data_IF_111511735851
#
_entry.id   IF_111511735851
#
_cell.length_a   1.000
_cell.length_b   1.000
_cell.length_c   1.000
_cell.angle_alpha   90.00
_cell.angle_beta   90.00
_cell.angle_gamma   90.00
#
_symmetry.space_group_name_H-M   'P 1'
#
loop_
_entity.id
_entity.type
_entity.pdbx_description
1 polymer ?
#
# COMPACT_ATOMS: atom_id res chain seq x y z
N UNK A 1 29.86 -48.80 34.34
CA UNK A 1 28.66 -48.19 33.98
C UNK A 1 29.03 -47.09 33.66
N UNK A 2 29.40 -46.65 32.81
CA UNK A 2 30.03 -45.05 32.79
C UNK A 2 29.17 -44.39 31.72
N UNK A 3 28.44 -43.58 32.73
CA UNK A 3 27.15 -42.62 31.96
C UNK A 3 27.98 -41.37 31.37
N UNK A 4 28.35 -41.28 29.80
CA UNK A 4 29.20 -40.11 29.38
C UNK A 4 27.72 -39.51 29.05
N UNK A 5 27.50 -37.62 29.66
CA UNK A 5 26.70 -36.97 29.29
C UNK A 5 27.99 -36.07 28.06
N UNK A 6 27.39 -36.33 27.06
CA UNK A 6 27.98 -35.47 25.87
C UNK A 6 27.11 -34.28 25.72
N UNK A 7 27.67 -33.05 26.03
CA UNK A 7 27.03 -31.88 26.10
C UNK A 7 26.89 -31.23 24.56
N UNK A 8 26.19 -31.20 23.98
CA UNK A 8 27.08 -30.43 22.58
C UNK A 8 27.14 -29.07 22.74
N UNK A 9 27.67 -28.35 22.31
CA UNK A 9 28.53 -27.13 22.22
C UNK A 9 28.28 -26.09 21.31
N UNK A 10 27.27 -25.05 21.66
CA UNK A 10 26.56 -24.09 21.06
C UNK A 10 28.34 -22.86 19.87
N UNK A 11 28.19 -22.64 18.85
CA UNK A 11 29.24 -22.09 18.15
C UNK A 11 28.23 -21.47 17.33
N UNK A 12 29.14 -19.79 17.90
CA UNK A 12 27.79 -18.51 16.97
C UNK A 12 29.20 -18.62 15.43
N UNK A 13 28.21 -18.65 14.70
CA UNK A 13 28.68 -18.26 13.36
C UNK A 13 29.30 -16.61 13.22
N UNK A 14 30.15 -16.66 12.90
CA UNK A 14 30.73 -15.14 12.44
C UNK A 14 30.78 -15.13 11.34
N UNK A 15 29.55 -14.11 10.57
CA UNK A 15 29.57 -13.93 9.14
C UNK A 15 30.50 -12.92 8.90
N UNK A 16 31.21 -13.22 8.30
CA UNK A 16 32.60 -12.25 7.14
C UNK A 16 31.53 -11.73 6.10
N UNK A 17 31.93 -10.50 5.64
CA UNK A 17 32.05 -9.66 4.44
C UNK A 17 30.73 -9.77 4.40
N UNK A 18 30.01 -8.24 4.14
CA UNK A 18 29.20 -7.87 3.35
C UNK A 18 29.12 -7.78 1.45
N UNK A 19 28.70 -8.82 1.28
CA UNK A 19 28.65 -8.28 -0.47
C UNK A 19 27.09 -8.37 -0.66
N UNK A 20 26.63 -7.32 -1.49
CA UNK A 20 25.29 -6.24 -1.47
C UNK A 20 25.20 -7.00 -2.50
N UNK A 21 23.87 -7.65 -2.76
CA UNK A 21 23.57 -8.70 -4.13
C UNK A 21 22.20 -7.37 -5.41
N UNK A 22 22.79 -7.98 -6.65
CA UNK A 22 22.25 -7.08 -7.67
C UNK A 22 20.90 -7.66 -7.88
N UNK A 23 19.99 -7.19 -8.64
CA UNK A 23 18.49 -7.84 -9.11
C UNK A 23 18.67 -8.60 -10.27
N UNK A 24 18.76 -10.30 -9.53
CA UNK A 24 18.85 -10.99 -10.77
C UNK A 24 17.73 -12.24 -10.08
N UNK A 25 16.53 -13.13 -10.53
CA UNK A 25 15.47 -13.78 -10.05
C UNK A 25 16.43 -15.08 -10.20
N UNK A 26 16.00 -15.57 -9.10
CA UNK A 26 15.80 -16.95 -8.91
C UNK A 26 15.42 -16.99 -7.33
N UNK A 27 14.71 -18.10 -6.72
CA UNK A 27 14.33 -18.35 -5.51
C UNK A 27 15.55 -19.64 -5.28
N UNK A 28 16.39 -20.02 -6.14
CA UNK A 28 17.41 -21.30 -5.82
C UNK A 28 18.53 -21.01 -5.41
N UNK A 29 18.84 -19.73 -4.94
CA UNK A 29 20.18 -19.80 -4.58
C UNK A 29 20.31 -19.74 -3.14
N UNK A 30 19.45 -20.09 -1.84
CA UNK A 30 19.00 -20.80 -0.60
C UNK A 30 19.57 -22.10 -0.28
N UNK A 31 19.16 -22.74 -1.49
CA UNK A 31 19.71 -23.96 -1.80
C UNK A 31 20.70 -24.13 -1.85
N UNK A 32 22.21 -23.58 -1.89
CA UNK A 32 23.25 -24.18 -1.84
C UNK A 32 23.53 -25.72 -1.25
N UNK A 33 23.93 -26.34 -2.44
CA UNK A 33 24.80 -27.62 -1.48
C UNK A 33 24.71 -27.29 -0.25
N UNK A 34 24.42 -27.93 1.25
CA UNK A 34 25.01 -27.96 2.21
C UNK A 34 26.38 -28.42 2.24
N UNK A 35 27.04 -27.28 2.24
CA UNK A 35 28.81 -27.02 2.74
C UNK A 35 28.50 -27.76 4.12
N UNK A 36 29.43 -28.97 3.54
CA UNK A 36 28.63 -30.11 4.97
C UNK A 36 28.88 -29.46 6.05
N UNK A 37 27.61 -29.31 6.79
CA UNK A 37 28.16 -28.86 8.45
C UNK A 37 29.42 -29.63 9.28
N UNK A 38 29.51 -28.82 10.01
CA UNK A 38 30.84 -30.01 10.74
C UNK A 38 30.45 -31.12 11.53
N UNK A 39 31.52 -32.17 11.26
CA UNK A 39 30.62 -33.55 11.77
C UNK A 39 29.83 -34.09 10.55
N UNK A 40 29.34 -33.98 9.48
CA UNK A 40 28.96 -34.43 8.32
C UNK A 40 27.69 -34.55 8.95
N UNK A 41 26.74 -33.51 9.82
CA UNK A 41 25.49 -33.62 10.41
C UNK A 41 24.33 -33.23 9.70
N UNK A 42 23.19 -33.87 9.45
CA UNK A 42 22.14 -33.67 9.28
C UNK A 42 21.62 -32.19 9.20
N UNK A 43 21.22 -31.34 8.45
CA UNK A 43 20.62 -29.95 8.94
C UNK A 43 19.03 -30.67 9.65
N UNK A 44 18.90 -30.11 10.85
CA UNK A 44 17.91 -30.27 12.04
C UNK A 44 17.09 -28.70 11.80
N UNK A 45 15.66 -29.04 11.29
CA UNK A 45 14.79 -27.85 10.95
C UNK A 45 13.99 -27.79 12.61
N UNK A 46 13.78 -26.75 12.98
CA UNK A 46 13.36 -26.59 14.58
C UNK A 46 12.30 -25.67 14.52
N UNK A 47 11.53 -25.82 14.06
CA UNK A 47 10.01 -24.65 14.67
C UNK A 47 9.99 -24.76 16.27
N UNK A 48 9.91 -23.66 17.06
CA UNK A 48 9.76 -23.45 18.40
C UNK A 48 7.93 -23.49 18.48
N UNK A 49 7.96 -24.68 19.33
CA UNK A 49 6.46 -24.66 19.56
C UNK A 49 6.13 -24.04 20.97
N UNK A 50 7.01 -22.89 21.48
CA UNK A 50 7.38 -22.03 22.34
C UNK A 50 6.81 -20.36 22.65
N UNK A 51 6.49 -19.71 22.95
CA UNK A 51 6.13 -18.12 23.22
C UNK A 51 6.87 -17.88 21.92
N UNK A 52 6.84 -16.96 21.06
CA UNK A 52 7.10 -16.34 19.95
C UNK A 52 8.32 -15.52 20.64
N UNK A 53 9.23 -15.20 20.06
CA UNK A 53 10.54 -14.57 20.52
C UNK A 53 10.24 -13.32 20.43
N UNK A 54 10.63 -12.28 21.10
CA UNK A 54 10.47 -10.64 21.02
C UNK A 54 10.57 -10.48 19.81
N UNK A 55 10.03 -9.06 19.29
CA UNK A 55 10.56 -8.64 18.25
C UNK A 55 12.24 -8.39 18.36
N UNK A 56 12.76 -8.41 16.85
CA UNK A 56 14.14 -7.69 16.68
C UNK A 56 13.96 -6.08 16.73
N UNK A 57 14.75 -6.20 17.04
CA UNK A 57 14.60 -4.12 16.60
C UNK A 57 14.32 -3.52 15.72
N UNK A 58 15.11 -4.28 14.30
CA UNK A 58 14.26 -3.98 13.25
C UNK A 58 12.85 -4.20 13.05
N UNK A 59 12.24 -5.22 13.54
CA UNK A 59 10.82 -5.37 13.52
C UNK A 59 9.90 -4.69 13.96
N UNK A 60 10.29 -4.25 15.15
CA UNK A 60 9.92 -2.80 15.86
C UNK A 60 9.94 -1.80 15.03
N UNK A 61 11.18 -1.43 14.44
CA UNK A 61 11.12 -0.32 13.68
C UNK A 61 10.33 0.03 12.59
N UNK A 62 9.79 -1.57 11.88
CA UNK A 62 8.97 -1.62 10.72
C UNK A 62 7.52 -1.77 11.09
N UNK A 63 7.60 -2.09 12.18
CA UNK A 63 5.76 -1.51 13.19
C UNK A 63 5.77 -0.01 12.92
N UNK A 64 6.90 0.47 14.22
CA UNK A 64 6.12 2.24 14.10
C UNK A 64 6.26 2.48 13.03
N UNK A 65 7.23 2.57 11.90
CA UNK A 65 7.02 2.89 10.73
C UNK A 65 5.73 2.91 9.90
N UNK A 66 5.30 1.39 9.99
CA UNK A 66 3.99 1.36 9.51
C UNK A 66 2.78 1.72 10.18
N UNK A 67 3.01 1.82 11.65
CA UNK A 67 1.67 2.66 12.47
C UNK A 67 2.40 4.39 12.07
N UNK A 68 3.55 4.76 11.93
CA UNK A 68 3.53 6.03 10.80
C UNK A 68 2.73 6.54 9.73
N UNK A 69 2.68 5.65 9.30
CA UNK A 69 2.10 5.86 7.85
C UNK A 69 1.04 5.60 7.73
N UNK A 70 0.39 4.83 8.44
CA UNK A 70 -1.06 4.52 8.77
C UNK A 70 -1.78 5.76 9.74
N UNK A 71 -1.39 6.55 10.64
CA UNK A 71 -1.47 7.95 11.03
C UNK A 71 -1.51 8.90 10.29
N UNK A 72 -1.43 8.98 8.79
CA UNK A 72 -1.09 10.46 8.01
C UNK A 72 -2.55 10.95 7.68
N UNK A 73 -2.77 12.22 7.36
CA UNK A 73 -4.18 12.64 7.47
C UNK A 73 -4.47 12.56 6.36
N UNK A 74 -5.75 11.88 6.21
CA UNK A 74 -6.32 11.67 4.95
C UNK A 74 -7.62 12.99 4.59
N UNK A 75 -8.43 13.06 3.29
CA UNK A 75 -9.36 13.97 3.32
C UNK A 75 -9.71 13.34 2.38
N UNK A 76 -11.34 13.66 2.35
CA UNK A 76 -12.04 12.87 1.33
C UNK A 76 -12.01 13.48 -0.11
N UNK A 77 -11.85 13.40 -1.06
CA UNK A 77 -11.37 13.89 -2.73
C UNK A 77 -12.97 13.92 -3.06
N UNK A 78 -13.04 14.04 -4.06
CA UNK A 78 -14.72 14.28 -4.34
C UNK A 78 -14.25 13.14 -6.05
N UNK A 79 -14.80 12.45 -6.52
CA UNK A 79 -14.22 11.57 -7.64
C UNK A 79 -15.10 12.67 -8.70
N UNK A 80 -16.04 13.05 -8.48
CA UNK A 80 -17.29 13.82 -9.53
C UNK A 80 -16.45 15.90 -8.78
N UNK A 81 -16.20 16.04 -9.21
CA UNK A 81 -15.82 17.73 -8.64
C UNK A 81 -16.73 18.21 -8.49
N UNK A 82 -17.02 19.17 -7.62
CA UNK A 82 -17.87 19.92 -6.75
C UNK A 82 -17.96 21.22 -7.15
N UNK A 83 -17.25 21.81 -8.31
CA UNK A 83 -17.03 22.86 -8.84
C UNK A 83 -18.68 22.95 -9.65
N UNK A 84 -19.24 24.60 -9.69
CA UNK A 84 -20.94 24.70 -9.86
C UNK A 84 -21.03 23.81 -11.26
N UNK A 85 -20.39 24.07 -12.12
CA UNK A 85 -20.69 24.20 -13.58
C UNK A 85 -20.67 22.42 -13.51
N UNK A 86 -19.44 21.65 -13.42
CA UNK A 86 -18.93 21.00 -13.14
C UNK A 86 -20.64 19.58 -12.59
N UNK A 87 -20.44 20.06 -11.20
CA UNK A 87 -21.76 19.56 -10.39
C UNK A 87 -23.01 19.70 -10.86
N UNK A 88 -23.73 20.46 -11.53
CA UNK A 88 -24.77 20.49 -12.64
C UNK A 88 -24.76 19.86 -14.06
N UNK A 89 -23.13 19.95 -14.56
CA UNK A 89 -23.22 18.63 -15.57
C UNK A 89 -23.69 17.29 -15.00
N UNK A 90 -22.93 16.75 -13.65
CA UNK A 90 -23.17 15.67 -13.41
C UNK A 90 -24.66 15.25 -12.85
N UNK A 91 -24.93 16.69 -12.12
CA UNK A 91 -26.45 16.42 -11.50
C UNK A 91 -27.40 16.15 -12.44
N UNK A 92 -27.57 16.78 -14.12
CA UNK A 92 -28.35 16.80 -14.94
C UNK A 92 -28.07 15.01 -15.39
N UNK A 93 -26.42 14.20 -15.64
CA UNK A 93 -26.74 12.79 -15.89
C UNK A 93 -26.99 11.87 -14.93
N UNK A 94 -27.78 12.27 -13.41
CA UNK A 94 -28.65 11.84 -12.42
C UNK A 94 -26.99 10.92 -11.68
N UNK A 95 -26.05 11.62 -11.72
CA UNK A 95 -24.94 11.54 -10.79
C UNK A 95 -24.72 12.01 -9.56
N UNK A 96 -25.05 11.67 -8.70
CA UNK A 96 -25.24 12.07 -6.92
C UNK A 96 -23.92 12.41 -6.66
N UNK A 97 -22.60 12.70 -6.65
CA UNK A 97 -21.17 13.43 -6.44
C UNK A 97 -21.11 13.39 -4.67
N UNK A 98 -21.93 13.53 -4.12
CA UNK A 98 -21.34 13.03 -3.03
C UNK A 98 -21.24 11.73 -2.47
N UNK A 99 -21.94 10.20 -3.44
CA UNK A 99 -21.69 9.03 -3.33
C UNK A 99 -20.47 8.46 -3.56
N UNK A 100 -19.55 9.33 -4.39
CA UNK A 100 -18.50 8.98 -4.65
C UNK A 100 -17.22 9.95 -4.67
N UNK A 101 -16.57 9.48 -3.20
CA UNK A 101 -15.43 10.05 -2.48
C UNK A 101 -14.62 9.00 -2.34
N UNK A 102 -13.38 9.55 -2.05
CA UNK A 102 -12.09 8.79 -1.97
C UNK A 102 -11.37 9.43 -0.77
N UNK A 103 -11.30 8.65 0.07
CA UNK A 103 -9.80 9.37 1.08
C UNK A 103 -8.13 8.95 0.47
N UNK A 104 -7.99 9.93 0.47
CA UNK A 104 -6.49 10.32 0.04
C UNK A 104 -5.79 11.10 0.91
N UNK A 105 -4.69 10.76 0.97
CA UNK A 105 -3.55 11.49 1.55
C UNK A 105 -3.94 13.03 1.66
N UNK A 106 -3.59 13.65 2.23
CA UNK A 106 -3.58 15.18 2.19
C UNK A 106 -2.45 15.43 1.48
N UNK A 107 -1.30 15.06 1.38
CA UNK A 107 -0.35 16.02 0.24
C UNK A 107 -0.93 15.45 -1.42
N UNK A 108 -1.28 13.96 -1.56
CA UNK A 108 -1.88 13.41 -3.14
C UNK A 108 -3.11 14.23 -3.08
N UNK A 109 -4.11 14.51 -2.31
CA UNK A 109 -5.23 15.46 -2.57
C UNK A 109 -4.83 16.87 -2.75
N UNK A 110 -3.64 17.58 -2.04
CA UNK A 110 -3.21 18.39 -2.54
C UNK A 110 -2.45 18.78 -3.93
N UNK A 111 -2.06 18.14 -4.22
CA UNK A 111 -1.09 17.86 -5.30
C UNK A 111 -1.89 17.89 -6.50
N UNK A 112 -3.41 17.01 -6.57
CA UNK A 112 -4.33 17.34 -7.85
C UNK A 112 -4.83 18.36 -8.04
N UNK A 113 -5.38 19.66 -6.86
CA UNK A 113 -5.70 20.33 -6.95
C UNK A 113 -4.86 21.82 -7.09
N UNK A 114 -3.38 21.55 -7.03
CA UNK A 114 -2.91 22.76 -6.68
C UNK A 114 -1.68 22.68 -7.94
N UNK A 115 -1.16 23.77 -8.85
CA UNK A 115 -1.45 24.67 -8.46
C UNK A 115 -2.41 25.08 -9.63
N UNK A 116 -2.46 26.77 -9.93
CA UNK A 116 -4.20 27.01 -11.43
C UNK A 116 -3.93 25.97 -12.08
N UNK A 117 -4.99 25.36 -12.77
CA UNK A 117 -6.31 26.59 -13.02
C UNK A 117 -6.99 26.04 -11.46
N UNK A 118 -8.12 26.61 -11.42
CA UNK A 118 -9.28 26.61 -10.52
C UNK A 118 -9.27 24.78 -9.88
N UNK A 119 -9.38 24.52 -8.97
CA UNK A 119 -9.51 22.89 -8.49
C UNK A 119 -8.30 22.21 -9.26
N UNK A 120 -7.15 22.71 -9.78
CA UNK A 120 -5.99 21.58 -10.52
C UNK A 120 -6.57 21.29 -11.49
N UNK A 121 -5.17 20.00 -11.80
CA UNK A 121 -5.47 19.13 -13.14
C UNK A 121 -6.42 18.00 -13.34
N UNK A 122 -7.10 18.35 -12.10
CA UNK A 122 -8.14 16.79 -11.98
C UNK A 122 -9.41 17.89 -12.13
N UNK A 123 -9.86 19.09 -12.16
CA UNK A 123 -11.05 19.35 -12.38
C UNK A 123 -10.75 20.68 -13.91
N UNK A 124 -9.39 20.27 -14.21
CA UNK A 124 -9.18 20.72 -15.95
C UNK A 124 -9.77 19.23 -16.67
N UNK A 125 -8.79 18.34 -16.20
CA UNK A 125 -9.55 17.02 -17.00
C UNK A 125 -10.68 16.85 -17.08
N UNK A 126 -11.71 16.92 -15.99
CA UNK A 126 -13.36 17.17 -16.13
C UNK A 126 -13.71 18.01 -17.00
N UNK A 127 -13.29 19.56 -16.96
CA UNK A 127 -14.14 20.42 -17.86
C UNK A 127 -13.74 19.80 -19.32
N UNK A 128 -12.41 19.71 -19.34
CA UNK A 128 -11.79 18.99 -21.06
C UNK A 128 -12.97 18.08 -21.29
N UNK A 129 -12.98 17.22 -20.48
CA UNK A 129 -13.68 15.86 -21.05
C UNK A 129 -15.65 16.65 -21.23
N UNK A 130 -16.06 17.41 -20.08
CA UNK A 130 -17.35 17.94 -20.33
C UNK A 130 -17.73 18.65 -21.44
N UNK A 131 -16.34 19.50 -21.78
CA UNK A 131 -16.67 20.03 -22.95
C UNK A 131 -16.45 19.57 -24.21
N UNK A 132 -15.96 18.53 -24.68
CA UNK A 132 -15.91 17.58 -25.74
C UNK A 132 -17.28 16.65 -25.17
N UNK A 133 -17.92 16.43 -24.29
CA UNK A 133 -18.82 15.18 -24.32
C UNK A 133 -19.89 15.81 -23.77
N UNK A 134 -20.44 16.69 -23.91
CA UNK A 134 -21.47 16.81 -23.04
C UNK A 134 -23.11 16.47 -22.93
N UNK A 135 -22.99 15.31 -24.03
CA UNK A 135 -23.86 14.39 -23.71
C UNK A 135 -23.68 12.76 -23.79
N UNK A 136 -22.07 12.43 -23.44
CA UNK A 136 -21.81 11.06 -23.14
C UNK A 136 -22.74 10.38 -22.45
N UNK A 137 -23.54 9.07 -21.98
CA UNK A 137 -23.91 8.31 -21.26
C UNK A 137 -23.16 8.42 -19.66
N UNK A 138 -24.36 7.78 -18.85
CA UNK A 138 -23.34 7.93 -17.44
C UNK A 138 -22.24 6.93 -17.31
N UNK A 139 -22.56 5.76 -18.40
CA UNK A 139 -21.59 4.36 -17.61
C UNK A 139 -20.24 5.13 -18.70
N UNK A 140 -20.49 6.03 -19.70
CA UNK A 140 -19.24 6.61 -20.17
C UNK A 140 -17.96 7.75 -18.79
N UNK A 141 -19.33 8.35 -18.25
CA UNK A 141 -18.99 9.46 -17.58
C UNK A 141 -17.98 8.49 -16.21
N UNK A 142 -18.78 7.37 -15.94
CA UNK A 142 -17.92 6.30 -14.89
C UNK A 142 -16.50 5.56 -15.50
N UNK A 143 -16.74 5.32 -16.80
CA UNK A 143 -15.90 4.80 -17.19
C UNK A 143 -14.39 5.93 -16.97
N UNK A 144 -14.89 7.09 -17.60
CA UNK A 144 -13.57 8.33 -17.61
C UNK A 144 -13.07 8.40 -16.01
N UNK A 145 -14.21 8.62 -15.35
CA UNK A 145 -13.65 8.79 -13.63
C UNK A 145 -12.48 7.67 -13.37
N UNK A 146 -12.87 6.41 -13.64
CA UNK A 146 -12.05 5.09 -13.45
C UNK A 146 -10.04 5.46 -14.10
N UNK A 147 -10.61 6.07 -15.27
CA UNK A 147 -9.18 6.38 -16.37
C UNK A 147 -8.70 7.59 -15.76
N UNK A 148 -9.79 8.60 -14.93
CA UNK A 148 -8.61 9.95 -14.03
C UNK A 148 -8.17 9.35 -12.62
N UNK A 149 -8.90 7.90 -12.12
CA UNK A 149 -7.95 7.37 -10.54
C UNK A 149 -6.75 6.63 -11.45
N UNK A 150 -6.92 5.91 -12.68
CA UNK A 150 -5.44 5.56 -12.38
C UNK A 150 -4.15 6.36 -13.08
N UNK A 151 -4.83 7.29 -14.03
CA UNK A 151 -3.83 8.84 -14.54
C UNK A 151 -3.23 9.14 -13.75
N UNK A 152 -4.41 9.69 -12.44
CA UNK A 152 -3.44 10.49 -11.07
C UNK A 152 -3.06 9.29 -10.11
N UNK A 153 -2.74 8.01 -10.29
CA UNK A 153 -2.41 7.21 -9.17
C UNK A 153 -3.01 7.42 -8.11
N UNK A 154 -4.63 7.41 -8.01
CA UNK A 154 -4.98 7.67 -6.96
C UNK A 154 -5.76 5.94 -6.15
N UNK A 155 -5.33 6.08 -4.89
CA UNK A 155 -5.32 4.61 -4.20
C UNK A 155 -6.97 4.89 -2.97
N UNK A 156 -7.43 3.99 -2.94
CA UNK A 156 -8.51 4.12 -1.97
C UNK A 156 -9.95 3.62 -2.06
N UNK A 157 -10.41 3.18 -1.12
CA UNK A 157 -11.94 2.39 -0.73
C UNK A 157 -12.92 4.02 -1.58
N UNK A 158 -14.23 3.58 -2.38
CA UNK A 158 -14.76 4.59 -2.92
C UNK A 158 -15.71 4.49 -1.54
N UNK A 159 -16.26 5.58 -0.77
CA UNK A 159 -16.92 5.97 0.00
C UNK A 159 -17.72 6.93 -0.03
N UNK A 160 -19.08 7.25 0.56
CA UNK A 160 -19.89 8.41 0.84
C UNK A 160 -19.36 9.50 1.39
N UNK A 161 -19.62 10.35 0.96
CA UNK A 161 -19.08 11.77 1.57
C UNK A 161 -19.61 11.68 3.14
N UNK A 162 -20.57 11.93 3.19
CA UNK A 162 -21.21 11.67 4.56
C UNK A 162 -21.35 10.96 5.61
N UNK A 163 -20.53 9.41 5.44
CA UNK A 163 -20.34 8.44 5.84
C UNK A 163 -19.31 8.86 6.99
N UNK A 164 -19.12 8.47 7.79
CA UNK A 164 -17.31 8.48 8.59
C UNK A 164 -16.55 7.64 7.88
N UNK A 165 -15.16 7.54 7.90
CA UNK A 165 -14.66 6.71 7.25
C UNK A 165 -13.35 6.54 8.39
N UNK A 166 -13.18 5.25 8.75
CA UNK A 166 -12.04 4.70 9.22
C UNK A 166 -11.23 4.34 8.24
N UNK A 167 -10.09 4.38 8.82
CA UNK A 167 -8.93 3.12 7.97
C UNK A 167 -9.34 1.60 8.36
N UNK A 168 -9.48 0.92 7.68
CA UNK A 168 -9.89 -0.48 8.41
C UNK A 168 -8.31 -0.72 8.78
N UNK A 169 -8.59 -1.61 10.14
CA UNK A 169 -6.98 -2.42 10.79
C UNK A 169 -6.10 -3.40 9.62
N UNK A 170 -5.05 -3.12 10.43
CA UNK A 170 -3.68 -3.79 9.40
C UNK A 170 -4.43 -5.60 9.17
N UNK A 171 -4.55 -6.26 7.78
CA UNK A 171 -5.20 -7.45 8.21
C UNK A 171 -4.05 -8.29 8.78
N UNK A 172 -4.24 -9.13 9.80
CA UNK A 172 -3.40 -10.41 10.82
C UNK A 172 -3.58 -9.39 12.17
N UNK A 173 -3.96 -8.58 13.06
CA UNK A 173 -4.27 -8.48 13.99
C UNK A 173 -5.00 -9.29 14.57
#
# INVERSE_FOLDING_TARGET
>A
MEHLSTSGQVLLARTGGMVLPGPGSSAQRYWGSADGLPLNSNPVFIIPWGPKPPLLPSQKKMLEELEAERRKPHEKHHIFPQEPDLKRWFTRKGINIHEFTMPLLVDVHRRIHHPPPPGGAWNEAWRQYKDSHDNAPKEEIYRYAGQLIYEFELVGPIVPYYRQWTQPPPIGG
#
